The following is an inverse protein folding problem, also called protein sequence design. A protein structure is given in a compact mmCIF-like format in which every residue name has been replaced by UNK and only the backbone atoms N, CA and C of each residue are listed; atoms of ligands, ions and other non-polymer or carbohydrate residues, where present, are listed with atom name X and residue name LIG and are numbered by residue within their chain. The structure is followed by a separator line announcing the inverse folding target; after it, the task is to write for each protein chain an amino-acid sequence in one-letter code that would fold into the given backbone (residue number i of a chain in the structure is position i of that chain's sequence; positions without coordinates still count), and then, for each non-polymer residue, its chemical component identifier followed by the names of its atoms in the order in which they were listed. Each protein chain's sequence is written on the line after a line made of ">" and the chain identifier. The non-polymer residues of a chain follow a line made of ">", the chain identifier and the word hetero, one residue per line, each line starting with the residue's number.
data_IF_713670740362
#
_entry.id   IF_713670740362
#
_cell.length_a   1.000
_cell.length_b   1.000
_cell.length_c   1.000
_cell.angle_alpha   90.00
_cell.angle_beta   90.00
_cell.angle_gamma   90.00
#
_symmetry.space_group_name_H-M   'P 1'
#
loop_
_entity.id
_entity.type
_entity.pdbx_description
1 polymer ?
#
# COMPACT_ATOMS: atom_id res chain seq x y z
N UNK A 1 -3.51 -11.96 -12.46
CA UNK A 1 -2.45 -12.85 -12.40
C UNK A 1 -2.31 -13.03 -10.77
N UNK A 2 -2.07 -14.38 -10.31
CA UNK A 2 -2.09 -14.46 -9.01
C UNK A 2 -0.68 -13.99 -8.43
N UNK A 3 -0.43 -13.07 -7.32
CA UNK A 3 0.76 -12.42 -7.05
C UNK A 3 1.65 -13.54 -6.85
N UNK A 4 1.65 -14.79 -6.45
CA UNK A 4 2.74 -15.57 -6.56
C UNK A 4 3.34 -15.97 -7.71
N UNK A 5 2.53 -15.88 -8.76
CA UNK A 5 2.74 -16.30 -10.52
C UNK A 5 3.66 -15.00 -10.76
N UNK A 6 3.29 -13.70 -10.24
CA UNK A 6 4.01 -12.08 -10.89
C UNK A 6 5.25 -12.62 -9.74
N UNK A 7 5.30 -12.91 -8.85
CA UNK A 7 6.81 -12.95 -8.06
C UNK A 7 7.86 -13.84 -8.58
N UNK A 8 7.20 -14.76 -9.24
CA UNK A 8 8.18 -16.24 -9.92
C UNK A 8 8.11 -15.28 -11.25
N UNK A 9 7.58 -14.90 -11.98
CA UNK A 9 8.27 -14.64 -13.19
C UNK A 9 8.83 -13.24 -13.41
N UNK A 10 8.74 -12.30 -12.54
CA UNK A 10 10.20 -11.04 -11.78
C UNK A 10 11.29 -11.58 -11.54
N UNK A 11 11.38 -12.76 -10.64
CA UNK A 11 12.63 -13.36 -10.02
C UNK A 11 13.14 -13.64 -11.39
N UNK A 12 12.57 -14.93 -11.83
CA UNK A 12 13.47 -15.54 -12.92
C UNK A 12 13.34 -14.66 -14.19
N UNK A 13 13.19 -13.56 -14.45
CA UNK A 13 13.35 -12.96 -15.24
C UNK A 13 14.64 -11.81 -14.99
N UNK A 14 14.84 -11.68 -13.58
CA UNK A 14 15.96 -10.83 -13.01
C UNK A 14 17.25 -12.01 -12.72
N UNK A 15 17.08 -12.86 -12.63
CA UNK A 15 17.92 -13.92 -12.34
C UNK A 15 18.74 -14.34 -14.11
N UNK A 16 17.92 -14.21 -15.25
CA UNK A 16 18.20 -14.57 -16.43
C UNK A 16 19.49 -13.13 -16.86
N UNK A 17 18.32 -12.30 -16.28
CA UNK A 17 19.44 -10.74 -16.63
C UNK A 17 20.64 -10.29 -15.71
N UNK A 18 20.76 -11.08 -14.65
CA UNK A 18 21.87 -11.36 -14.01
C UNK A 18 23.17 -11.72 -14.61
N UNK A 19 22.35 -12.91 -14.96
CA UNK A 19 23.55 -14.11 -15.58
C UNK A 19 23.76 -13.63 -16.54
N UNK A 20 23.10 -12.82 -17.42
CA UNK A 20 23.66 -12.37 -19.03
C UNK A 20 24.21 -10.95 -18.84
N UNK A 21 24.76 -10.53 -17.66
CA UNK A 21 25.81 -9.57 -17.43
C UNK A 21 24.99 -8.32 -17.83
N UNK A 22 24.12 -8.39 -18.19
CA UNK A 22 23.14 -6.87 -18.40
C UNK A 22 22.80 -6.18 -17.49
N UNK A 23 22.95 -6.44 -15.78
CA UNK A 23 23.19 -5.27 -14.59
C UNK A 23 23.92 -5.79 -13.68
N UNK A 24 24.98 -4.56 -12.75
CA UNK A 24 25.53 -5.25 -11.70
C UNK A 24 25.11 -5.30 -10.59
N UNK A 25 23.84 -4.32 -10.03
CA UNK A 25 23.35 -3.56 -8.88
C UNK A 25 21.57 -3.67 -9.53
N UNK A 26 20.59 -4.56 -8.49
CA UNK A 26 19.46 -4.18 -8.45
C UNK A 26 18.74 -3.84 -7.54
N UNK A 27 17.91 -2.82 -7.35
CA UNK A 27 17.31 -2.08 -6.23
C UNK A 27 15.42 -2.35 -6.11
N UNK A 28 15.45 -2.72 -5.32
CA UNK A 28 13.88 -2.04 -5.37
C UNK A 28 13.59 -0.83 -4.60
N UNK A 29 12.47 0.05 -5.58
CA UNK A 29 11.30 0.83 -4.71
C UNK A 29 10.49 0.93 -4.66
N UNK A 30 9.87 1.00 -3.07
CA UNK A 30 8.67 0.82 -2.79
C UNK A 30 8.01 1.49 -1.83
N UNK A 31 6.67 1.08 -1.76
CA UNK A 31 6.05 1.87 -0.52
C UNK A 31 5.89 1.19 0.82
N UNK A 32 6.85 1.37 2.11
CA UNK A 32 6.95 0.72 3.40
C UNK A 32 5.54 1.24 4.11
N UNK A 33 4.84 0.08 4.75
CA UNK A 33 3.59 0.25 4.74
C UNK A 33 4.07 0.43 6.84
N UNK A 34 3.86 1.84 7.14
CA UNK A 34 3.85 2.04 8.47
C UNK A 34 2.19 2.54 9.12
N UNK A 35 1.44 2.64 8.38
CA UNK A 35 0.32 3.07 9.35
C UNK A 35 -1.19 3.18 7.82
N UNK A 36 -2.42 2.98 8.10
CA UNK A 36 -3.15 3.23 6.99
C UNK A 36 -3.07 4.67 6.32
N UNK A 37 -2.60 5.61 7.34
CA UNK A 37 -2.48 6.93 6.58
C UNK A 37 -1.25 7.37 6.50
N UNK A 38 0.24 7.18 6.96
CA UNK A 38 1.55 7.05 6.63
C UNK A 38 2.40 5.93 6.13
N UNK A 39 2.50 6.02 5.12
CA UNK A 39 3.75 5.13 4.08
C UNK A 39 5.09 6.07 3.97
N UNK A 40 5.82 5.07 3.67
CA UNK A 40 7.45 5.83 3.36
C UNK A 40 8.11 4.89 2.28
N UNK A 41 8.00 5.71 1.53
CA UNK A 41 9.36 5.35 0.09
C UNK A 41 10.46 5.15 0.64
N UNK A 42 10.70 3.48 0.05
CA UNK A 42 11.86 2.74 0.48
C UNK A 42 12.62 2.70 -0.01
N UNK A 43 13.96 2.40 -0.66
CA UNK A 43 15.31 1.40 -1.47
C UNK A 43 15.27 0.00 -0.91
N UNK A 44 15.23 -0.74 -1.26
CA UNK A 44 16.49 -1.73 -1.19
C UNK A 44 16.93 -2.16 -1.69
N UNK A 45 18.37 -2.84 -1.56
CA UNK A 45 19.28 -3.08 -2.26
C UNK A 45 18.55 -5.12 -2.77
N UNK A 46 18.32 -5.20 -3.56
CA UNK A 46 18.18 -6.69 -3.94
C UNK A 46 19.51 -7.43 -3.93
N UNK A 47 20.09 -6.76 -5.16
CA UNK A 47 21.31 -8.05 -5.49
C UNK A 47 22.65 -6.84 -5.85
N UNK A 48 23.29 -6.64 -5.76
CA UNK A 48 24.07 -8.16 -4.40
C UNK A 48 23.47 -8.19 -2.86
N UNK A 49 23.46 -9.01 -1.95
CA UNK A 49 22.69 -9.09 -1.16
C UNK A 49 23.75 -8.78 -0.30
N UNK A 50 22.57 -7.07 1.00
CA UNK A 50 24.26 -6.37 1.07
C UNK A 50 24.04 -7.32 2.76
N UNK A 51 24.91 -7.78 2.99
CA UNK A 51 25.48 -8.25 4.36
C UNK A 51 25.66 -7.57 5.83
N UNK A 52 25.81 -6.02 5.50
CA UNK A 52 26.53 -5.13 6.52
C UNK A 52 25.27 -4.96 7.51
N UNK A 53 23.89 -5.21 6.93
CA UNK A 53 22.74 -4.36 7.80
C UNK A 53 22.53 -5.53 8.57
N UNK A 54 22.36 -6.95 8.74
CA UNK A 54 22.55 -8.12 9.44
C UNK A 54 23.35 -7.73 10.53
N UNK A 55 24.68 -7.69 10.19
CA UNK A 55 25.55 -7.67 11.96
C UNK A 55 25.15 -6.58 12.75
N UNK A 56 24.27 -5.19 12.22
CA UNK A 56 23.94 -4.82 13.63
C UNK A 56 23.01 -5.15 13.99
N UNK A 57 22.18 -6.09 13.85
CA UNK A 57 20.68 -6.55 14.58
C UNK A 57 21.24 -7.77 15.26
N UNK A 58 22.28 -8.47 15.32
CA UNK A 58 22.91 -9.74 15.73
C UNK A 58 23.58 -9.14 16.99
N UNK A 59 24.39 -8.00 17.29
CA UNK A 59 24.94 -7.53 18.33
C UNK A 59 23.90 -7.59 19.43
N UNK A 60 22.72 -8.16 19.49
CA UNK A 60 21.82 -7.43 20.69
C UNK A 60 21.59 -9.00 21.32
N UNK A 61 21.43 -9.70 20.74
CA UNK A 61 21.38 -11.70 21.22
C UNK A 61 22.52 -12.15 21.29
N UNK A 62 22.61 -12.40 22.44
CA UNK A 62 23.80 -13.40 23.27
C UNK A 62 24.33 -14.22 21.88
N UNK A 63 25.13 -14.12 21.12
CA UNK A 63 25.70 -15.37 20.61
C UNK A 63 26.31 -16.43 21.18
N UNK A 64 25.26 -17.78 21.39
CA UNK A 64 26.09 -18.59 21.51
C UNK A 64 26.42 -18.92 20.56
N UNK A 65 28.43 -18.91 20.48
CA UNK A 65 29.17 -19.71 19.57
C UNK A 65 28.68 -21.19 19.66
N UNK A 66 27.74 -21.27 18.83
CA UNK A 66 27.28 -22.74 18.64
C UNK A 66 27.87 -22.85 17.09
N UNK A 67 29.05 -24.00 16.96
CA UNK A 67 29.59 -24.41 15.78
C UNK A 67 28.13 -25.18 15.22
N UNK A 68 27.72 -24.43 13.85
CA UNK A 68 26.77 -25.66 12.80
C UNK A 68 27.39 -26.48 12.14
N UNK A 69 27.28 -27.41 12.26
CA UNK A 69 27.30 -28.49 11.00
C UNK A 69 26.14 -28.38 10.17
N UNK A 70 26.45 -28.60 9.02
CA UNK A 70 25.73 -28.60 7.62
C UNK A 70 25.46 -29.89 7.00
N UNK A 71 24.39 -30.45 6.39
CA UNK A 71 24.28 -31.10 5.81
C UNK A 71 23.02 -30.74 5.00
N UNK A 72 23.23 -31.01 3.69
CA UNK A 72 24.58 -31.22 2.95
C UNK A 72 25.43 -30.30 2.91
N UNK A 73 26.70 -30.46 2.25
CA UNK A 73 27.30 -28.96 1.96
C UNK A 73 27.27 -27.54 1.75
N UNK A 74 27.75 -26.83 2.49
CA UNK A 74 27.52 -25.14 2.41
C UNK A 74 27.19 -24.62 0.97
N UNK A 75 27.77 -25.06 -0.05
CA UNK A 75 27.69 -24.41 -0.79
C UNK A 75 26.26 -25.02 -2.23
N UNK A 76 25.71 -26.28 -1.94
CA UNK A 76 24.59 -26.35 -1.91
C UNK A 76 23.25 -25.80 -1.62
N UNK A 77 23.39 -25.54 0.01
CA UNK A 77 22.25 -25.08 0.73
C UNK A 77 22.26 -23.32 0.02
N UNK A 78 23.21 -22.88 0.14
CA UNK A 78 23.60 -21.33 -0.63
C UNK A 78 22.22 -21.56 -1.87
N UNK A 79 23.17 -22.21 -2.37
CA UNK A 79 22.68 -22.60 -3.92
C UNK A 79 20.92 -22.35 -3.95
N UNK A 80 20.35 -22.86 -3.30
CA UNK A 80 18.94 -23.24 -3.06
C UNK A 80 18.52 -21.87 -1.98
N UNK A 81 18.93 -21.17 -1.31
CA UNK A 81 18.32 -20.35 -0.49
C UNK A 81 18.93 -19.43 -0.66
N UNK A 82 19.40 -18.81 -1.81
CA UNK A 82 19.48 -17.27 -1.93
C UNK A 82 18.77 -17.20 -3.28
N UNK A 83 18.17 -17.84 -4.32
CA UNK A 83 16.76 -17.79 -5.28
C UNK A 83 15.88 -17.82 -4.43
N UNK A 84 15.59 -18.68 -3.33
CA UNK A 84 14.03 -18.49 -2.53
C UNK A 84 14.24 -16.74 -1.70
N UNK A 85 15.72 -16.22 -1.56
CA UNK A 85 15.50 -15.21 -0.42
C UNK A 85 15.16 -14.26 -1.33
N UNK A 86 15.80 -14.12 -2.86
CA UNK A 86 15.52 -13.23 -3.83
C UNK A 86 13.73 -12.98 -4.40
N UNK A 87 13.50 -14.26 -3.91
CA UNK A 87 11.32 -14.35 -4.57
C UNK A 87 11.00 -14.26 -3.12
N UNK A 88 11.34 -14.29 -1.59
CA UNK A 88 10.86 -14.08 -0.38
C UNK A 88 10.41 -12.53 -0.78
N UNK A 89 11.90 -11.39 -0.61
CA UNK A 89 12.17 -10.09 -1.03
C UNK A 89 11.01 -9.23 -1.54
N UNK A 90 11.03 -9.77 -2.75
CA UNK A 90 10.00 -9.90 -3.63
C UNK A 90 8.30 -9.76 -3.44
N UNK A 91 8.44 -10.77 -2.78
CA UNK A 91 7.13 -11.30 -2.32
C UNK A 91 6.40 -9.89 -1.12
N UNK A 92 7.59 -9.51 -0.27
CA UNK A 92 7.13 -8.73 0.95
C UNK A 92 6.99 -7.16 0.12
N UNK A 93 7.57 -7.17 -0.67
CA UNK A 93 7.68 -5.55 -1.50
C UNK A 93 6.32 -5.62 -2.08
N UNK A 94 5.89 -6.72 -2.56
CA UNK A 94 4.92 -6.46 -3.36
C UNK A 94 3.34 -6.75 -2.18
N UNK A 95 3.37 -6.99 -0.83
CA UNK A 95 2.44 -7.40 -0.36
C UNK A 95 2.43 -5.81 0.40
N UNK A 96 3.51 -5.49 0.75
CA UNK A 96 3.70 -3.54 1.53
C UNK A 96 2.82 -2.90 1.00
N UNK A 97 3.51 -3.03 -0.76
CA UNK A 97 3.18 -1.83 -1.22
C UNK A 97 1.34 -2.13 -1.66
N UNK A 98 0.73 -3.25 -1.79
CA UNK A 98 -0.44 -3.36 -2.24
C UNK A 98 -1.43 -3.08 -0.64
N UNK A 99 -0.29 -3.65 0.58
CA UNK A 99 -1.15 -2.98 1.65
C UNK A 99 -0.97 -1.61 1.87
N UNK A 100 -0.28 -0.92 1.33
CA UNK A 100 -0.07 0.71 1.32
C UNK A 100 -1.27 1.35 0.58
N UNK A 101 -1.30 0.83 -0.86
CA UNK A 101 -2.43 0.71 -1.58
C UNK A 101 -3.66 0.66 -0.97
N UNK A 102 -3.77 -0.24 -0.22
CA UNK A 102 -5.79 -0.62 0.19
C UNK A 102 -5.76 0.57 1.47
N UNK A 103 -4.58 0.67 2.38
CA UNK A 103 -4.64 1.77 3.46
C UNK A 103 -4.80 3.37 2.83
N UNK A 104 -4.58 3.23 1.78
CA UNK A 104 -4.32 4.80 1.40
C UNK A 104 -5.77 4.91 0.71
N UNK A 105 -6.31 4.03 0.00
CA UNK A 105 -7.76 4.22 -0.65
C UNK A 105 -8.96 3.88 0.51
N UNK A 106 -8.82 3.05 2.14
CA UNK A 106 -9.57 3.27 2.98
C UNK A 106 -9.62 4.77 3.74
N UNK A 107 -8.49 5.50 3.49
CA UNK A 107 -8.11 6.86 4.31
C UNK A 107 -9.01 7.30 3.21
N UNK A 108 -8.81 7.67 1.76
CA UNK A 108 -9.72 8.27 1.05
C UNK A 108 -11.43 8.05 0.83
N UNK A 109 -11.52 7.11 0.79
CA UNK A 109 -12.67 6.88 1.31
C UNK A 109 -13.45 7.08 2.03
N UNK A 110 -13.20 7.31 3.52
CA UNK A 110 -13.66 7.67 4.92
C UNK A 110 -13.42 9.51 4.83
N UNK A 111 -12.88 9.90 4.32
CA UNK A 111 -12.89 11.75 3.51
C UNK A 111 -13.92 11.69 3.00
N UNK A 112 -14.16 10.87 1.82
CA UNK A 112 -15.03 11.11 0.77
C UNK A 112 -16.52 11.25 1.21
N UNK A 113 -16.84 9.81 2.38
CA UNK A 113 -18.19 9.53 3.21
C UNK A 113 -18.38 10.71 4.25
N UNK A 114 -17.28 11.10 5.04
CA UNK A 114 -17.71 12.78 5.83
C UNK A 114 -17.75 13.88 5.13
N UNK A 115 -17.32 14.33 3.90
CA UNK A 115 -17.88 15.34 3.31
C UNK A 115 -18.91 14.95 2.20
N UNK A 116 -19.25 13.94 1.93
CA UNK A 116 -20.44 13.83 1.68
C UNK A 116 -21.68 13.66 2.28
N UNK A 117 -21.55 13.59 3.66
CA UNK A 117 -22.56 13.52 4.71
C UNK A 117 -22.28 15.30 5.14
N UNK A 118 -21.65 15.92 5.24
CA UNK A 118 -21.67 17.18 5.05
C UNK A 118 -22.29 18.12 4.29
N UNK A 119 -21.95 18.18 2.70
CA UNK A 119 -22.79 18.28 1.69
C UNK A 119 -24.20 17.62 1.64
N UNK A 120 -24.78 16.75 1.92
CA UNK A 120 -25.86 16.08 2.20
C UNK A 120 -26.64 17.20 3.44
N UNK A 121 -25.79 17.43 4.54
CA UNK A 121 -26.62 18.16 5.51
C UNK A 121 -27.12 19.80 4.72
N UNK A 122 -25.80 20.29 4.29
CA UNK A 122 -25.85 21.76 3.28
C UNK A 122 -27.08 21.61 2.39
N UNK A 123 -27.20 20.54 1.59
CA UNK A 123 -28.39 20.60 0.73
C UNK A 123 -29.79 20.07 1.02
N UNK A 124 -29.76 19.18 2.54
CA UNK A 124 -31.47 18.89 3.39
C UNK A 124 -31.60 20.51 3.45
N UNK A 125 -30.82 21.83 4.62
CA UNK A 125 -31.13 22.78 4.39
C UNK A 125 -31.46 24.01 3.62
N UNK A 126 -30.44 23.76 2.57
CA UNK A 126 -30.97 24.74 1.47
C UNK A 126 -31.94 24.03 0.71
N UNK A 127 -32.61 22.80 0.38
CA UNK A 127 -33.93 21.99 -0.01
C UNK A 127 -35.17 22.63 1.20
N UNK A 128 -35.11 22.58 2.51
CA UNK A 128 -35.91 22.61 3.25
C UNK A 128 -36.13 24.60 3.29
N UNK A 129 -35.18 25.34 3.12
CA UNK A 129 -35.69 26.96 2.86
C UNK A 129 -36.08 27.05 1.64
N UNK A 130 -35.85 26.43 0.53
CA UNK A 130 -36.67 26.69 -0.62
C UNK A 130 -37.85 26.18 -0.81
N UNK A 131 -38.06 24.96 -0.50
CA UNK A 131 -39.36 24.53 0.30
C UNK A 131 -40.46 25.68 0.91
N UNK A 132 -39.85 26.33 2.23
CA UNK A 132 -40.15 26.83 2.99
C UNK A 132 -41.11 28.68 1.78
N UNK A 133 -40.21 28.76 1.12
CA UNK A 133 -39.77 30.01 0.48
C UNK A 133 -41.40 29.68 -0.87
N UNK A 134 -41.03 28.30 -1.30
CA UNK A 134 -42.04 27.81 -2.34
C UNK A 134 -43.65 28.32 -1.74
N UNK A 135 -43.31 27.40 -0.70
CA UNK A 135 -44.90 27.45 0.14
C UNK A 135 -45.53 28.96 0.72
N UNK A 136 -44.76 29.54 0.43
CA UNK A 136 -45.06 31.09 1.44
C UNK A 136 -45.50 31.83 0.23
N UNK A 137 -44.31 31.74 -0.95
CA UNK A 137 -44.89 32.50 -2.11
C UNK A 137 -46.33 31.62 -2.71
N UNK A 138 -46.86 30.54 -2.42
CA UNK A 138 -48.07 30.17 -3.31
C UNK A 138 -49.41 30.80 -2.13
N UNK A 139 -48.84 30.94 -1.05
CA UNK A 139 -49.59 31.34 0.48
C UNK A 139 -49.54 33.00 -0.85
N UNK A 140 -48.91 33.47 -0.51
CA UNK A 140 -48.78 35.21 -0.45
C UNK A 140 -50.04 35.23 -2.05
N UNK A 141 -49.94 34.63 -3.14
CA UNK A 141 -50.59 34.55 -4.56
C UNK A 141 -52.34 34.20 -4.24
N UNK A 142 -51.96 33.33 -3.43
CA UNK A 142 -53.65 32.78 -3.04
C UNK A 142 -54.32 33.93 -2.31
N UNK A 143 -53.61 34.44 -1.63
CA UNK A 143 -54.36 35.68 -0.61
C UNK A 143 -54.61 36.98 -1.63
N UNK A 144 -53.19 37.52 -2.20
CA UNK A 144 -53.57 37.91 -3.11
C UNK A 144 -54.64 38.02 -3.97
N UNK A 145 -54.64 36.94 -4.89
CA UNK A 145 -55.90 36.58 -5.42
C UNK A 145 -57.39 36.71 -4.68
N UNK A 146 -57.33 36.49 -3.40
CA UNK A 146 -58.54 36.41 -3.07
C UNK A 146 -58.91 38.10 -2.86
N UNK A 147 -57.99 38.97 -2.56
CA UNK A 147 -57.91 40.70 -2.09
C UNK A 147 -58.75 40.84 -3.42
N UNK A 148 -58.29 40.22 -4.76
CA UNK A 148 -58.97 40.89 -5.69
C UNK A 148 -60.13 40.70 -6.23
N UNK A 149 -61.13 40.30 -5.78
CA UNK A 149 -62.86 40.11 -5.70
C UNK A 149 -63.24 40.85 -4.83
#
# INVERSE_FOLDING_TARGET
>A
LCRRQRQMCIRDRLQELYFDGKFDKCILVFNKFKSAISQEVTQQQLIPLDVSNSEKEEEKENSSNAIYDYEPDEETILKDLLPKNVSIQIFKVLLESDAGEQGARMAAMDNATRNAGEMIDSLTLKYNRTRQAFITKELIEIISGAESI
#
